data_IF_137106041726
#
_entry.id   IF_137106041726
#
_cell.length_a   1.000
_cell.length_b   1.000
_cell.length_c   1.000
_cell.angle_alpha   90.00
_cell.angle_beta   90.00
_cell.angle_gamma   90.00
#
_symmetry.space_group_name_H-M   'P 1'
#
loop_
_entity.id
_entity.type
_entity.pdbx_description
1 polymer ?
#
# COMPACT_ATOMS: atom_id res chain seq x y z
N UNK A 1 -10.23 -16.55 15.81
CA UNK A 1 -9.59 -14.78 15.74
C UNK A 1 -10.97 -14.28 16.17
N UNK A 2 -10.33 -13.15 17.06
CA UNK A 2 -11.43 -12.20 17.15
C UNK A 2 -12.21 -11.25 15.69
N UNK A 3 -13.21 -10.65 15.89
CA UNK A 3 -13.83 -9.96 14.79
C UNK A 3 -12.70 -8.75 14.02
N UNK A 4 -12.46 -8.02 15.07
CA UNK A 4 -11.40 -7.09 15.45
C UNK A 4 -9.66 -7.30 14.69
N UNK A 5 -9.37 -8.29 15.14
CA UNK A 5 -8.17 -8.97 14.43
C UNK A 5 -8.27 -9.03 13.09
N UNK A 6 -9.76 -10.55 12.63
CA UNK A 6 -9.99 -10.70 11.19
C UNK A 6 -9.88 -8.87 9.93
N UNK A 7 -10.38 -8.28 10.79
CA UNK A 7 -10.75 -6.91 10.08
C UNK A 7 -9.18 -6.31 9.76
N UNK A 8 -8.50 -6.17 10.73
CA UNK A 8 -6.91 -5.72 10.51
C UNK A 8 -5.73 -6.71 9.56
N UNK A 9 -5.95 -7.87 9.24
CA UNK A 9 -5.29 -8.93 8.10
C UNK A 9 -6.56 -8.82 6.83
N UNK A 10 -7.59 -8.74 7.02
CA UNK A 10 -8.47 -8.45 5.72
C UNK A 10 -8.13 -6.89 5.12
N UNK A 11 -7.91 -5.80 5.90
CA UNK A 11 -7.37 -4.39 5.84
C UNK A 11 -5.55 -4.29 5.28
N UNK A 12 -4.97 -5.52 5.82
CA UNK A 12 -3.57 -5.53 5.13
C UNK A 12 -3.21 -6.16 3.85
N UNK A 13 -3.95 -7.72 3.76
CA UNK A 13 -4.46 -7.88 2.24
C UNK A 13 -4.55 -7.15 1.05
N UNK A 14 -5.51 -6.46 1.67
CA UNK A 14 -6.05 -5.51 0.47
C UNK A 14 -4.99 -3.96 0.11
N UNK A 15 -4.78 -3.57 1.88
CA UNK A 15 -3.14 -2.59 1.30
C UNK A 15 -2.44 -3.18 0.54
N UNK A 16 -1.65 -4.34 0.54
CA UNK A 16 -0.79 -4.94 0.33
C UNK A 16 -1.06 -4.89 -1.44
N UNK A 17 -2.36 -5.63 -2.25
CA UNK A 17 -2.34 -5.74 -3.18
C UNK A 17 -2.53 -4.57 -3.91
N UNK A 18 -2.91 -3.39 -3.35
CA UNK A 18 -2.58 -2.15 -3.88
C UNK A 18 -1.74 -1.34 -4.18
N UNK A 19 -1.13 -1.63 -3.34
CA UNK A 19 0.52 -1.30 -3.12
C UNK A 19 1.27 -1.66 -4.69
N UNK A 20 0.80 -3.03 -4.52
CA UNK A 20 1.81 -3.74 -5.83
C UNK A 20 1.46 -3.34 -6.79
N UNK A 21 -0.01 -2.97 -7.21
CA UNK A 21 -0.63 -2.63 -8.25
C UNK A 21 -0.26 -1.24 -8.72
N UNK A 22 -0.04 -0.45 -7.46
CA UNK A 22 0.60 0.87 -7.47
C UNK A 22 2.20 1.35 -7.77
N UNK A 23 2.53 -0.27 -7.68
CA UNK A 23 4.48 -0.04 -7.90
C UNK A 23 4.55 -0.50 -9.32
N UNK A 24 3.75 -1.49 -9.41
CA UNK A 24 3.93 -2.24 -11.25
C UNK A 24 3.26 -1.29 -11.90
N UNK A 25 1.92 -0.02 -11.82
CA UNK A 25 2.20 0.89 -12.51
C UNK A 25 3.26 2.24 -12.52
N UNK A 26 3.72 2.66 -12.17
CA UNK A 26 5.19 3.25 -11.37
C UNK A 26 5.82 3.04 -12.53
N UNK A 27 6.64 1.85 -12.16
CA UNK A 27 7.51 0.90 -13.28
C UNK A 27 7.38 0.35 -14.88
N UNK A 28 5.93 0.68 -15.14
CA UNK A 28 5.56 1.19 -16.62
C UNK A 28 5.53 2.56 -17.07
N UNK A 29 5.80 2.32 -18.42
CA UNK A 29 5.78 3.46 -19.16
C UNK A 29 5.01 4.72 -19.55
N UNK A 30 3.41 4.14 -19.29
CA UNK A 30 2.61 5.31 -19.00
C UNK A 30 3.25 6.23 -17.60
N UNK A 31 3.33 5.67 -16.39
CA UNK A 31 3.80 6.62 -15.50
C UNK A 31 4.77 8.04 -16.30
N UNK A 32 5.54 7.32 -16.78
CA UNK A 32 6.52 8.40 -17.02
C UNK A 32 5.93 9.65 -18.28
N UNK A 33 4.71 9.52 -18.84
CA UNK A 33 4.27 10.51 -19.62
C UNK A 33 3.19 11.60 -18.53
N UNK A 34 3.29 11.08 -17.24
CA UNK A 34 2.59 11.83 -16.25
C UNK A 34 3.25 13.07 -16.03
N UNK A 35 2.07 13.84 -15.64
CA UNK A 35 2.66 15.38 -15.06
C UNK A 35 4.11 14.88 -13.53
N UNK A 36 4.73 15.66 -13.71
CA UNK A 36 6.28 15.18 -12.24
C UNK A 36 5.52 15.66 -11.36
N UNK A 37 4.26 16.17 -10.80
CA UNK A 37 3.29 15.97 -9.48
C UNK A 37 3.10 15.30 -9.52
N UNK A 38 2.21 14.50 -10.58
CA UNK A 38 1.56 13.44 -10.38
C UNK A 38 2.22 12.14 -10.14
N UNK A 39 3.45 12.05 -11.00
CA UNK A 39 4.17 11.17 -10.85
C UNK A 39 4.80 11.14 -9.06
N UNK A 40 5.15 12.29 -8.24
CA UNK A 40 5.71 12.27 -7.11
C UNK A 40 4.62 12.27 -6.32
N UNK A 41 3.18 12.50 -6.42
CA UNK A 41 1.92 12.07 -5.57
C UNK A 41 1.79 10.59 -5.32
N UNK A 42 2.07 9.80 -7.03
CA UNK A 42 2.11 8.34 -6.73
C UNK A 42 2.80 8.00 -5.67
N UNK A 43 4.23 8.01 -6.22
CA UNK A 43 5.43 7.88 -5.27
C UNK A 43 4.91 8.05 -3.70
N UNK A 44 4.55 9.18 -3.19
CA UNK A 44 4.56 9.44 -1.89
C UNK A 44 3.29 8.63 -1.24
N UNK A 45 2.16 8.26 -2.22
CA UNK A 45 1.44 7.13 -1.66
C UNK A 45 1.73 5.67 -1.71
N UNK A 46 2.94 5.61 -2.77
CA UNK A 46 2.95 4.10 -2.20
C UNK A 46 4.00 4.15 -1.00
N UNK A 47 4.65 5.06 -0.31
CA UNK A 47 5.81 5.28 0.53
C UNK A 47 4.56 5.36 1.66
N UNK A 48 3.29 5.90 1.72
CA UNK A 48 2.33 5.87 3.06
C UNK A 48 1.99 4.49 3.00
N UNK A 49 1.48 4.33 1.92
CA UNK A 49 0.97 2.78 1.81
C UNK A 49 1.63 1.95 2.23
N UNK A 50 2.86 1.48 2.26
CA UNK A 50 3.75 0.61 2.77
C UNK A 50 3.91 0.63 4.08
N UNK A 51 4.15 2.26 4.54
CA UNK A 51 4.45 2.52 6.12
C UNK A 51 2.97 2.02 7.23
N UNK A 52 1.76 1.97 6.27
CA UNK A 52 0.97 1.81 6.61
C UNK A 52 0.54 0.14 7.01
N UNK A 53 1.48 -0.36 5.89
CA UNK A 53 1.25 -1.70 5.73
C UNK A 53 1.92 -2.65 7.25
N UNK A 54 2.92 -2.19 7.09
CA UNK A 54 3.96 -2.28 8.44
C UNK A 54 3.63 -2.20 9.91
N UNK A 55 2.69 -1.01 9.66
CA UNK A 55 1.75 -1.23 11.50
C UNK A 55 0.78 -1.89 11.55
N UNK A 56 0.24 -2.47 10.53
CA UNK A 56 -0.90 -3.61 10.14
C UNK A 56 0.18 -4.84 10.19
N UNK A 57 0.84 -4.82 9.97
CA UNK A 57 1.60 -6.15 10.14
C UNK A 57 2.32 -6.07 11.79
N UNK A 58 2.81 -5.20 12.40
CA UNK A 58 3.04 -5.19 13.49
C UNK A 58 1.58 -5.68 14.77
N UNK A 59 0.83 -5.05 14.25
CA UNK A 59 -0.54 -4.96 14.98
C UNK A 59 -0.94 -6.84 14.77
N UNK A 60 -0.97 -7.09 13.89
CA UNK A 60 -1.07 -8.59 13.42
C UNK A 60 -0.56 -9.33 14.37
N UNK A 61 1.05 -9.29 14.37
CA UNK A 61 2.38 -9.96 15.44
C UNK A 61 1.56 -10.11 16.80
N UNK A 62 1.06 -9.16 17.43
CA UNK A 62 1.00 -8.39 18.78
C UNK A 62 0.05 -8.78 19.17
N UNK A 63 -1.33 -9.47 18.34
CA UNK A 63 -2.49 -10.45 18.58
C UNK A 63 -2.61 -12.22 19.25
#
# INVERSE_FOLDING_TARGET
>A
MKDYQERVIVEQDALVKNLEALNRFIGGTVFKDLDIREQERMKRQGVAMAQYSDVLAERIVAF
#
